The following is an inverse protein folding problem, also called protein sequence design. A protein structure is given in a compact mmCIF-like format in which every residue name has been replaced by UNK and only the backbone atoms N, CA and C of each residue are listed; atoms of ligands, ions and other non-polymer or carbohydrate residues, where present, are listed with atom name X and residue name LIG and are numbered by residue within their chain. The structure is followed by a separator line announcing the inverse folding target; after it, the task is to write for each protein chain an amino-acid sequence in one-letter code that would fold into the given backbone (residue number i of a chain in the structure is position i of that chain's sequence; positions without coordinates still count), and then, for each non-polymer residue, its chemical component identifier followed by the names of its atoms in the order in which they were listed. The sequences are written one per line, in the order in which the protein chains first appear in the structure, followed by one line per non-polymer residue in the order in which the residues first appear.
data_IF_093733737052
#
_entry.id   IF_093733737052
#
_cell.length_a   1.000
_cell.length_b   1.000
_cell.length_c   1.000
_cell.angle_alpha   90.00
_cell.angle_beta   90.00
_cell.angle_gamma   90.00
#
_symmetry.space_group_name_H-M   'P 1'
#
loop_
_entity.id
_entity.type
_entity.pdbx_description
1 polymer ?
#
# COMPACT_ATOMS: atom_id res chain seq x y z
N UNK A 1 -11.26 38.99 -3.31
CA UNK A 1 -10.35 37.67 -3.01
C UNK A 1 -11.46 36.59 -2.29
N UNK A 2 -11.85 35.60 -2.91
CA UNK A 2 -12.50 34.33 -2.37
C UNK A 2 -11.46 33.64 -3.59
N UNK A 3 -9.95 32.88 -2.87
CA UNK A 3 -9.66 32.01 -3.25
C UNK A 3 -10.71 30.97 -3.18
N UNK A 4 -11.02 30.02 -4.53
CA UNK A 4 -11.59 29.05 -4.35
C UNK A 4 -10.30 27.56 -4.13
N UNK A 5 -10.14 28.05 -2.57
CA UNK A 5 -9.09 26.62 -2.09
C UNK A 5 -9.87 25.17 -3.19
N UNK A 6 -9.30 24.79 -4.03
CA UNK A 6 -9.33 23.41 -4.78
C UNK A 6 -9.07 22.31 -4.20
N UNK A 7 -10.32 22.07 -3.10
CA UNK A 7 -10.50 20.46 -2.65
C UNK A 7 -9.10 19.88 -3.15
N UNK A 8 -8.33 20.09 -2.31
CA UNK A 8 -6.49 19.13 -2.44
C UNK A 8 -6.87 17.76 -1.75
N UNK A 9 -6.90 16.64 -2.22
CA UNK A 9 -6.93 15.59 -1.19
C UNK A 9 -5.44 15.15 -1.31
N UNK A 10 -4.86 14.79 -0.37
CA UNK A 10 -2.76 14.83 -0.29
C UNK A 10 -2.98 13.18 -0.41
N UNK A 11 -2.20 12.65 -1.05
CA UNK A 11 -1.58 11.21 -1.41
C UNK A 11 -0.24 10.88 -0.58
N UNK A 12 -0.37 10.27 0.58
CA UNK A 12 1.08 9.63 1.17
C UNK A 12 1.76 8.65 0.15
N UNK A 13 3.24 8.99 0.56
CA UNK A 13 3.83 7.57 0.05
C UNK A 13 4.68 7.43 0.82
N UNK A 14 4.38 5.34 1.11
CA UNK A 14 4.86 4.26 1.96
C UNK A 14 6.20 4.12 1.63
N UNK A 15 7.70 3.81 2.56
CA UNK A 15 8.90 3.53 2.18
C UNK A 15 9.44 2.15 2.99
N UNK A 16 9.03 1.08 2.40
CA UNK A 16 9.54 -0.14 3.36
C UNK A 16 10.94 -0.91 2.54
N UNK A 17 11.68 -0.80 3.88
CA UNK A 17 12.97 -1.60 3.98
C UNK A 17 13.07 -3.16 4.56
N UNK A 18 13.29 -3.82 3.53
CA UNK A 18 13.14 -5.43 3.94
C UNK A 18 14.66 -6.04 3.90
N UNK A 19 15.04 -6.43 5.32
CA UNK A 19 15.76 -7.09 5.87
C UNK A 19 15.86 -8.79 5.37
N UNK A 20 16.74 -9.51 4.99
CA UNK A 20 16.60 -10.94 4.74
C UNK A 20 16.95 -11.80 6.13
N UNK A 21 16.92 -13.06 6.22
CA UNK A 21 17.38 -13.83 6.75
C UNK A 21 18.33 -13.97 6.67
N UNK A 22 18.97 -13.73 8.08
CA UNK A 22 20.43 -14.06 8.59
C UNK A 22 22.14 -13.83 8.08
N UNK A 23 22.30 -13.58 8.59
CA UNK A 23 24.16 -13.33 9.02
C UNK A 23 25.31 -12.95 7.59
N UNK A 24 24.66 -12.66 6.33
CA UNK A 24 25.28 -12.15 5.38
C UNK A 24 24.92 -10.29 5.27
N UNK A 25 25.11 -9.54 5.29
CA UNK A 25 24.99 -8.77 5.01
C UNK A 25 24.37 -8.30 3.17
N UNK A 26 23.05 -8.79 3.33
CA UNK A 26 22.53 -8.44 2.12
C UNK A 26 22.12 -7.06 1.89
N UNK A 27 22.45 -6.70 0.38
CA UNK A 27 22.05 -5.21 0.42
C UNK A 27 20.32 -5.43 0.55
N UNK A 28 20.02 -4.21 1.33
CA UNK A 28 18.43 -3.93 1.98
C UNK A 28 17.79 -3.97 0.02
N UNK A 29 16.60 -4.27 0.66
CA UNK A 29 15.56 -3.59 -1.16
C UNK A 29 14.77 -2.74 -0.51
N UNK A 30 14.40 -1.42 -1.24
CA UNK A 30 13.71 -0.33 -0.74
C UNK A 30 12.25 -0.44 -2.19
N UNK A 31 11.20 -0.58 -1.30
CA UNK A 31 9.76 -0.36 -1.65
C UNK A 31 9.60 0.99 -1.78
N UNK A 32 8.55 1.68 -2.75
CA UNK A 32 7.91 3.04 -2.53
C UNK A 32 6.43 2.33 -3.08
N UNK A 33 5.21 2.85 -2.12
CA UNK A 33 3.99 2.75 -2.62
C UNK A 33 3.65 4.03 -2.94
N UNK A 34 2.70 4.33 -3.87
CA UNK A 34 2.44 5.67 -4.13
C UNK A 34 0.70 6.03 -4.31
N UNK A 35 -0.36 5.98 -3.82
CA UNK A 35 -1.69 6.44 -4.59
C UNK A 35 -1.65 7.77 -5.69
N UNK A 36 -1.78 6.84 -6.72
CA UNK A 36 -1.46 7.69 -7.54
C UNK A 36 -2.45 8.57 -7.95
N UNK A 37 -3.67 8.77 -7.78
CA UNK A 37 -5.05 9.21 -8.21
C UNK A 37 -5.85 9.54 -9.87
N UNK A 38 -4.99 8.15 -10.30
CA UNK A 38 -5.09 8.09 -11.97
C UNK A 38 -3.84 7.97 -12.47
N UNK A 39 -3.92 6.85 -13.35
CA UNK A 39 -2.28 6.64 -13.47
C UNK A 39 -2.22 7.41 -14.58
N UNK A 40 -3.81 8.01 -15.58
CA UNK A 40 -3.67 8.92 -16.66
C UNK A 40 -3.46 10.13 -16.64
N UNK A 41 -3.87 10.34 -14.91
CA UNK A 41 -3.30 12.27 -14.65
C UNK A 41 -2.00 12.67 -15.15
N UNK A 42 -2.19 13.78 -15.82
CA UNK A 42 -0.98 14.51 -15.99
C UNK A 42 0.26 14.81 -14.93
N UNK A 43 -0.26 14.62 -14.18
CA UNK A 43 0.98 14.86 -12.59
C UNK A 43 1.35 13.41 -11.61
N UNK A 44 0.73 12.47 -12.78
CA UNK A 44 1.14 10.87 -12.50
C UNK A 44 3.34 11.07 -12.97
N UNK A 45 3.24 11.35 -14.22
CA UNK A 45 4.54 10.99 -14.50
C UNK A 45 5.80 11.97 -14.12
N UNK A 46 5.24 13.47 -13.55
CA UNK A 46 5.90 13.91 -12.88
C UNK A 46 6.51 13.43 -11.34
N UNK A 47 5.40 12.68 -10.45
CA UNK A 47 5.45 12.57 -9.30
C UNK A 47 5.91 11.35 -9.29
N UNK A 48 5.82 10.37 -10.10
CA UNK A 48 7.20 9.21 -10.53
C UNK A 48 8.37 9.41 -10.84
N UNK A 49 8.71 10.32 -11.65
CA UNK A 49 10.10 11.15 -11.71
C UNK A 49 10.44 11.18 -10.76
N UNK A 50 9.35 12.30 -9.86
CA UNK A 50 10.28 12.93 -8.15
C UNK A 50 10.38 11.41 -7.71
N UNK A 51 9.54 10.20 -6.98
CA UNK A 51 9.40 9.16 -6.22
C UNK A 51 11.25 8.44 -6.35
N UNK A 52 11.37 8.29 -7.86
CA UNK A 52 11.96 7.38 -8.83
C UNK A 52 13.73 7.97 -8.10
N UNK A 53 13.35 9.62 -8.44
CA UNK A 53 14.86 10.01 -8.25
C UNK A 53 15.07 10.67 -6.89
N UNK A 54 14.04 10.47 -5.80
CA UNK A 54 14.32 10.93 -4.48
C UNK A 54 14.77 9.61 -3.96
N UNK A 55 14.00 9.10 -4.13
CA UNK A 55 14.23 7.24 -3.41
C UNK A 55 14.93 6.15 -3.79
N UNK A 56 15.32 6.17 -5.15
CA UNK A 56 16.25 5.45 -6.17
C UNK A 56 15.02 3.75 -5.56
N UNK A 57 14.10 3.83 -5.61
CA UNK A 57 13.50 2.47 -4.63
C UNK A 57 13.70 1.08 -5.72
N UNK A 58 13.77 -0.04 -5.68
CA UNK A 58 13.83 -1.13 -6.25
C UNK A 58 12.76 -1.36 -6.99
N UNK A 59 11.43 -1.25 -6.58
CA UNK A 59 10.72 -0.57 -7.15
C UNK A 59 9.40 -0.03 -6.35
N UNK A 60 8.15 0.24 -7.59
CA UNK A 60 7.44 1.18 -7.38
C UNK A 60 5.81 0.94 -7.59
N UNK A 61 5.33 0.34 -6.23
CA UNK A 61 3.82 0.18 -6.63
C UNK A 61 2.87 1.33 -6.77
N UNK A 62 1.96 1.41 -7.59
CA UNK A 62 1.10 2.66 -8.10
C UNK A 62 -0.48 2.04 -8.11
N UNK A 63 -1.40 2.84 -7.48
CA UNK A 63 -2.64 2.83 -7.23
C UNK A 63 -3.46 3.45 -7.62
N UNK A 64 -4.50 3.46 -8.70
CA UNK A 64 -5.49 4.40 -9.14
C UNK A 64 -6.75 4.83 -8.77
N UNK A 65 -7.30 6.17 -8.64
CA UNK A 65 -8.52 5.77 -8.62
C UNK A 65 -9.80 5.25 -9.13
N UNK A 66 -9.22 4.67 -10.65
CA UNK A 66 -10.67 4.23 -10.97
C UNK A 66 -10.67 2.70 -11.01
N UNK A 67 -9.76 2.18 -9.57
CA UNK A 67 -9.16 0.53 -9.82
C UNK A 67 -7.90 0.61 -10.70
N UNK A 68 -6.94 -0.40 -9.93
CA UNK A 68 -5.84 -0.58 -10.98
C UNK A 68 -4.71 -0.90 -9.71
N UNK A 69 -3.71 -1.92 -9.68
CA UNK A 69 -2.55 -1.49 -9.75
C UNK A 69 -1.61 -2.07 -10.81
N UNK A 70 -0.51 -0.82 -10.38
CA UNK A 70 0.70 -1.21 -11.28
C UNK A 70 1.86 -1.69 -10.49
N UNK A 71 3.01 -2.43 -10.87
CA UNK A 71 3.97 -2.15 -10.28
C UNK A 71 4.97 -2.23 -11.07
N UNK A 72 6.98 -1.09 -11.07
CA UNK A 72 7.52 -0.98 -11.23
C UNK A 72 8.44 -1.36 -10.76
N UNK A 73 9.40 -1.75 -10.97
CA UNK A 73 10.70 -2.38 -10.73
C UNK A 73 11.99 -1.83 -11.63
N UNK A 74 12.96 -1.94 -11.31
CA UNK A 74 14.15 -2.00 -11.70
C UNK A 74 14.51 -3.47 -12.43
N UNK A 75 15.06 -3.44 -13.86
CA UNK A 75 15.83 -4.37 -14.24
C UNK A 75 16.68 -5.30 -13.99
N UNK A 76 17.24 -4.76 -13.02
CA UNK A 76 17.98 -5.51 -12.02
C UNK A 76 17.24 -6.83 -11.22
N UNK A 77 16.23 -6.47 -10.92
CA UNK A 77 15.15 -7.37 -10.35
C UNK A 77 14.66 -8.59 -11.32
N UNK A 78 14.99 -9.76 -10.96
CA UNK A 78 14.02 -11.05 -11.44
C UNK A 78 12.85 -11.12 -11.22
N UNK A 79 11.96 -10.59 -11.92
CA UNK A 79 10.64 -10.60 -11.41
C UNK A 79 9.56 -11.93 -12.10
N UNK A 80 8.86 -12.14 -11.87
CA UNK A 80 7.91 -13.30 -12.37
C UNK A 80 6.61 -12.49 -11.81
N UNK A 81 5.66 -12.37 -12.43
CA UNK A 81 4.08 -12.02 -12.55
C UNK A 81 3.40 -13.63 -12.37
N UNK A 82 2.71 -13.50 -11.27
CA UNK A 82 2.04 -14.81 -10.68
C UNK A 82 0.83 -14.66 -10.64
N UNK A 83 0.14 -13.64 -10.53
CA UNK A 83 -1.32 -13.18 -10.23
C UNK A 83 -1.23 -11.80 -10.51
N UNK A 84 -2.70 -11.27 -10.97
CA UNK A 84 -3.17 -10.41 -11.43
C UNK A 84 -4.44 -9.95 -11.34
N UNK A 85 -5.37 -8.61 -10.99
CA UNK A 85 -6.59 -8.24 -11.01
C UNK A 85 -6.32 -7.02 -11.30
N UNK A 86 -7.92 -5.86 -11.33
CA UNK A 86 -7.49 -4.53 -10.98
C UNK A 86 -7.48 -4.21 -9.47
N UNK A 87 -7.33 -5.43 -8.42
CA UNK A 87 -7.16 -5.07 -6.84
C UNK A 87 -6.01 -5.39 -6.29
N UNK A 88 -5.19 -6.17 -7.44
CA UNK A 88 -3.70 -6.89 -7.12
C UNK A 88 -2.95 -6.83 -8.65
N UNK A 89 -1.84 -6.69 -8.06
CA UNK A 89 -0.49 -7.46 -9.01
C UNK A 89 0.49 -8.02 -7.72
N UNK A 90 0.42 -9.60 -8.61
CA UNK A 90 1.31 -10.28 -7.32
C UNK A 90 2.32 -11.27 -8.22
N UNK A 91 3.54 -11.06 -7.39
CA UNK A 91 4.98 -11.00 -8.30
C UNK A 91 5.63 -11.87 -7.20
N UNK A 92 6.37 -12.88 -7.71
CA UNK A 92 7.59 -13.53 -7.38
C UNK A 92 8.86 -12.78 -7.69
N UNK A 93 9.92 -12.32 -7.14
CA UNK A 93 11.11 -12.52 -6.91
C UNK A 93 12.08 -13.13 -6.52
N UNK A 94 12.92 -13.37 -8.35
CA UNK A 94 14.07 -14.34 -7.37
C UNK A 94 15.23 -14.01 -7.66
N UNK A 95 15.19 -14.29 -6.38
CA UNK A 95 16.75 -13.60 -5.25
C UNK A 95 17.91 -14.85 -4.98
N UNK A 96 18.79 -14.72 -5.64
CA UNK A 96 19.88 -15.72 -5.71
C UNK A 96 20.79 -15.82 -4.40
N UNK A 97 20.64 -14.71 -3.22
CA UNK A 97 21.19 -14.34 -1.85
C UNK A 97 20.30 -14.65 -0.60
N UNK A 98 18.89 -14.58 -1.08
CA UNK A 98 17.96 -14.07 -0.40
C UNK A 98 16.89 -15.57 -0.45
N UNK A 99 16.39 -16.39 -1.48
CA UNK A 99 15.97 -17.15 -1.83
C UNK A 99 14.82 -16.35 -2.18
N UNK A 100 13.82 -16.90 -3.03
CA UNK A 100 12.74 -16.84 -3.51
C UNK A 100 11.47 -15.81 -2.94
N UNK A 101 11.05 -15.12 -3.15
CA UNK A 101 10.04 -14.11 -1.85
C UNK A 101 8.85 -13.43 -3.15
N UNK A 102 8.23 -13.43 -2.35
CA UNK A 102 6.62 -12.48 -3.18
C UNK A 102 6.59 -11.44 -2.63
N UNK A 103 6.20 -10.20 -3.89
CA UNK A 103 5.70 -9.23 -3.36
C UNK A 103 4.08 -8.69 -3.75
N UNK A 104 3.17 -8.84 -3.44
CA UNK A 104 1.75 -8.24 -3.99
C UNK A 104 1.78 -6.81 -3.52
N UNK A 105 1.46 -5.64 -4.77
CA UNK A 105 0.44 -4.91 -4.58
C UNK A 105 -1.01 -4.82 -4.23
N UNK A 106 -1.28 -3.89 -3.18
CA UNK A 106 -2.79 -4.42 -3.27
C UNK A 106 -3.55 -3.23 -3.02
N UNK A 107 -4.62 -3.33 -3.71
CA UNK A 107 -5.56 -2.20 -2.99
C UNK A 107 -7.26 -3.19 -2.97
N UNK A 108 -7.55 -2.24 -1.57
CA UNK A 108 -9.03 -2.89 -1.09
C UNK A 108 -10.13 -1.97 -1.34
N UNK A 109 -11.22 -2.75 -1.43
CA UNK A 109 -12.37 -2.56 -2.27
C UNK A 109 -12.88 -1.06 -1.51
N UNK A 110 -12.88 0.11 -1.92
CA UNK A 110 -13.50 1.15 -1.05
C UNK A 110 -14.55 1.03 -0.65
N UNK A 111 -15.53 0.68 -1.52
CA UNK A 111 -17.34 0.44 -0.83
C UNK A 111 -17.05 -0.03 0.77
N UNK A 112 -17.70 -0.10 1.37
CA UNK A 112 -17.87 -0.52 2.82
C UNK A 112 -18.27 -1.49 2.69
N UNK A 113 -19.72 -2.21 1.87
CA UNK A 113 -19.93 -3.23 1.58
C UNK A 113 -19.22 -4.68 1.09
N UNK A 114 -18.17 -3.86 0.56
CA UNK A 114 -17.50 -4.88 0.03
C UNK A 114 -16.35 -5.32 0.53
N UNK A 115 -16.04 -4.84 2.16
CA UNK A 115 -14.78 -4.85 2.93
C UNK A 115 -14.47 -6.59 2.94
N UNK A 116 -15.66 -7.27 3.92
CA UNK A 116 -15.05 -8.82 3.97
C UNK A 116 -14.49 -9.40 2.68
N UNK A 117 -14.94 -8.72 1.11
CA UNK A 117 -14.30 -9.41 -0.09
C UNK A 117 -12.77 -9.22 -0.02
N UNK A 118 -12.75 -7.79 0.14
CA UNK A 118 -10.99 -7.63 0.44
C UNK A 118 -10.40 -8.63 1.54
N UNK A 119 -10.87 -8.41 2.44
CA UNK A 119 -10.29 -9.57 3.86
C UNK A 119 -10.06 -10.99 3.53
N UNK A 120 -11.41 -11.56 3.07
CA UNK A 120 -11.68 -12.77 2.18
C UNK A 120 -10.18 -13.21 1.18
N UNK A 121 -10.11 -12.19 0.32
CA UNK A 121 -9.54 -11.82 -1.11
C UNK A 121 -7.84 -11.49 -0.40
N UNK A 122 -7.47 -11.29 1.21
CA UNK A 122 -5.54 -11.10 1.51
C UNK A 122 -5.94 -12.54 2.33
N UNK A 123 -6.70 -13.41 2.98
CA UNK A 123 -6.19 -14.81 3.53
C UNK A 123 -6.93 -15.31 2.19
N UNK A 124 -6.97 -15.79 1.07
CA UNK A 124 -7.02 -16.09 0.07
C UNK A 124 -5.56 -15.87 -0.40
N UNK A 125 -4.80 -14.59 -0.62
CA UNK A 125 -3.68 -14.78 -1.46
C UNK A 125 -2.46 -15.33 -0.64
N UNK A 126 -2.77 -14.90 1.16
CA UNK A 126 -1.43 -15.67 1.91
C UNK A 126 -1.63 -17.11 1.45
N UNK A 127 -2.41 -18.01 1.16
CA UNK A 127 -2.55 -19.30 1.25
C UNK A 127 -2.43 -19.82 -0.62
N UNK A 128 -1.85 -19.36 -1.45
CA UNK A 128 -1.66 -19.22 -2.89
C UNK A 128 -0.11 -19.54 -3.21
N UNK A 129 0.74 -19.48 -1.90
CA UNK A 129 1.95 -20.07 -1.89
C UNK A 129 3.03 -20.12 -0.72
N UNK A 130 3.55 -20.95 -0.43
CA UNK A 130 5.01 -21.19 0.60
C UNK A 130 5.46 -19.95 0.69
N UNK A 131 5.83 -19.22 -0.40
CA UNK A 131 7.40 -18.54 -0.41
C UNK A 131 7.07 -17.02 0.73
N UNK A 132 7.73 -16.88 1.66
CA UNK A 132 7.93 -15.69 1.73
C UNK A 132 7.09 -14.59 1.24
N UNK A 133 6.43 -13.98 2.16
CA UNK A 133 5.14 -12.89 1.48
C UNK A 133 5.75 -11.39 2.06
N UNK A 134 5.11 -10.44 1.04
CA UNK A 134 4.92 -8.71 1.77
C UNK A 134 4.12 -8.27 0.85
N UNK A 135 2.93 -7.45 1.41
CA UNK A 135 1.95 -7.31 0.66
C UNK A 135 2.11 -5.44 1.26
N UNK A 136 1.84 -4.57 -0.28
CA UNK A 136 2.02 -3.14 0.18
C UNK A 136 1.27 -2.43 -0.51
N UNK A 137 -0.02 -1.80 -0.29
CA UNK A 137 -0.92 -0.66 -0.84
C UNK A 137 -1.85 -0.10 -0.34
N UNK A 138 -2.79 0.53 -0.46
CA UNK A 138 -4.38 0.86 0.04
C UNK A 138 -4.73 0.05 0.28
N UNK A 139 -5.08 -0.57 1.76
CA UNK A 139 -5.75 -1.65 1.88
C UNK A 139 -7.67 -0.91 2.12
N UNK A 140 -7.46 0.05 2.22
CA UNK A 140 -8.80 1.12 2.42
C UNK A 140 -9.10 0.96 3.69
N UNK A 141 -8.70 0.30 4.81
CA UNK A 141 -8.98 -0.06 6.37
C UNK A 141 -8.18 0.37 7.10
N UNK A 142 -8.46 0.29 8.27
CA UNK A 142 -7.90 0.64 9.39
C UNK A 142 -7.73 0.03 11.00
N UNK A 143 -6.24 -0.51 11.03
CA UNK A 143 -6.09 -1.35 12.25
C UNK A 143 -6.46 -0.59 13.58
N UNK A 144 -6.97 0.20 13.77
CA UNK A 144 -7.08 0.72 15.23
C UNK A 144 -7.56 1.96 15.38
N UNK A 145 -8.52 2.39 16.57
CA UNK A 145 -9.26 3.68 16.49
C UNK A 145 -8.03 5.12 16.24
N UNK A 146 -6.83 4.76 16.72
CA UNK A 146 -5.91 6.13 16.65
C UNK A 146 -5.65 5.96 15.04
N UNK A 147 -5.38 5.06 14.41
CA UNK A 147 -5.93 5.34 12.78
C UNK A 147 -6.08 6.39 12.17
N UNK A 148 -7.54 7.06 12.70
CA UNK A 148 -7.99 7.88 12.37
C UNK A 148 -8.15 9.06 13.15
N UNK A 149 -8.65 10.38 12.40
CA UNK A 149 -9.03 11.73 12.91
C UNK A 149 -9.99 12.13 12.62
N UNK A 150 -10.79 12.89 12.53
CA UNK A 150 -11.73 13.24 12.49
C UNK A 150 -13.32 13.29 13.36
N UNK A 151 -14.11 13.84 12.28
CA UNK A 151 -15.77 13.36 13.20
C UNK A 151 -16.40 11.82 13.87
N UNK A 152 -16.02 10.96 12.92
CA UNK A 152 -16.66 9.84 12.71
C UNK A 152 -16.47 8.79 13.25
N UNK A 153 -16.14 8.14 14.20
CA UNK A 153 -15.30 6.61 14.38
C UNK A 153 -15.67 5.90 13.38
N UNK A 154 -14.72 4.89 13.17
CA UNK A 154 -14.99 3.55 12.73
C UNK A 154 -15.95 2.25 13.20
N UNK A 155 -17.35 2.01 12.36
CA UNK A 155 -17.96 0.66 13.45
C UNK A 155 -16.25 -0.18 13.74
N UNK A 156 -16.63 -0.79 15.12
CA UNK A 156 -15.82 -1.52 15.69
C UNK A 156 -15.76 -3.13 14.96
N UNK A 157 -16.47 -3.38 14.05
CA UNK A 157 -16.32 -4.51 13.70
C UNK A 157 -15.77 -4.42 12.34
N UNK A 158 -15.46 -3.66 11.56
CA UNK A 158 -14.26 -3.26 10.63
C UNK A 158 -13.00 -3.39 11.37
N UNK A 159 -12.38 -2.91 12.04
CA UNK A 159 -11.50 -2.50 12.70
C UNK A 159 -10.71 -4.58 13.72
N UNK A 160 -12.14 -5.06 13.92
CA UNK A 160 -11.60 -6.35 14.60
C UNK A 160 -11.63 -6.94 13.21
N UNK A 161 -12.64 -6.92 11.98
CA UNK A 161 -12.48 -7.81 11.00
C UNK A 161 -11.08 -7.83 10.28
N UNK A 162 -10.59 -6.09 10.18
CA UNK A 162 -9.93 -6.56 9.62
C UNK A 162 -8.14 -6.91 10.27
N UNK A 163 -8.21 -6.66 11.81
CA UNK A 163 -6.93 -7.23 12.58
C UNK A 163 -7.13 -8.57 12.00
N UNK A 164 -8.31 -9.25 12.45
CA UNK A 164 -8.48 -10.92 11.84
C UNK A 164 -7.82 -11.41 10.70
N UNK A 165 -8.05 -10.36 9.49
CA UNK A 165 -7.52 -10.75 8.20
C UNK A 165 -6.26 -10.69 8.26
N UNK A 166 -5.63 -9.85 8.32
CA UNK A 166 -4.19 -9.77 8.79
C UNK A 166 -3.64 -10.70 9.93
N UNK A 167 -4.68 -11.32 10.89
CA UNK A 167 -3.96 -11.98 11.92
C UNK A 167 -3.36 -13.70 11.15
N UNK A 168 -5.07 -13.80 10.21
CA UNK A 168 -5.03 -14.92 10.19
C UNK A 168 -4.05 -15.44 8.66
N UNK A 169 -3.81 -14.04 7.87
CA UNK A 169 -3.18 -14.38 6.73
C UNK A 169 -1.48 -14.25 7.13
N UNK A 170 -1.00 -14.15 8.69
CA UNK A 170 -0.43 -14.14 9.18
C UNK A 170 0.90 -12.73 9.27
N UNK A 171 0.45 -11.85 8.78
CA UNK A 171 1.10 -10.42 8.23
C UNK A 171 1.08 -9.62 9.86
N UNK A 172 2.13 -8.48 9.57
CA UNK A 172 2.59 -7.97 10.55
C UNK A 172 3.20 -6.71 9.78
N UNK A 173 2.22 -5.62 10.89
CA UNK A 173 1.87 -4.02 9.89
C UNK A 173 3.76 -3.56 10.19
N UNK A 174 4.24 -2.81 9.52
CA UNK A 174 5.39 -2.20 8.99
C UNK A 174 5.34 -0.63 9.33
N UNK A 175 5.73 -0.49 10.46
CA UNK A 175 5.99 1.09 11.07
C UNK A 175 6.21 2.00 10.03
N UNK A 176 5.17 2.95 9.76
CA UNK A 176 5.58 4.22 9.05
C UNK A 176 6.18 5.55 9.50
N UNK A 177 7.66 5.70 9.46
CA UNK A 177 8.25 7.33 9.49
C UNK A 177 7.76 8.13 9.03
N UNK A 178 7.56 8.77 10.20
CA UNK A 178 7.25 9.88 9.94
C UNK A 178 6.12 10.55 10.25
N UNK A 179 5.25 11.03 9.44
CA UNK A 179 3.52 11.35 9.48
C UNK A 179 2.86 10.18 9.42
N UNK A 180 2.33 9.63 10.31
CA UNK A 180 1.06 8.24 10.89
C UNK A 180 0.07 8.57 9.69
N UNK A 181 -0.12 9.26 8.96
CA UNK A 181 -1.94 9.06 7.83
C UNK A 181 -1.61 9.76 6.70
N UNK A 182 -2.02 9.01 6.04
CA UNK A 182 -1.77 8.51 4.95
C UNK A 182 -2.59 8.79 3.50
N UNK A 183 -3.57 8.83 4.25
CA UNK A 183 -5.64 9.28 3.50
C UNK A 183 -5.67 11.05 4.07
N UNK A 184 -6.24 11.66 3.82
CA UNK A 184 -6.53 13.19 3.95
C UNK A 184 -8.11 13.47 2.80
N UNK A 185 -8.69 14.50 3.84
CA UNK A 185 -10.00 14.85 3.10
C UNK A 185 -10.43 16.91 4.11
N UNK A 186 -10.79 17.17 3.67
CA UNK A 186 -11.45 18.88 3.78
C UNK A 186 -9.92 18.84 5.07
N UNK A 187 -8.45 18.86 4.61
CA UNK A 187 -7.79 19.67 5.34
C UNK A 187 -7.51 20.85 5.70
N UNK A 188 -7.36 21.19 6.59
CA UNK A 188 -7.68 23.06 6.95
C UNK A 188 -8.94 23.29 7.10
N UNK A 189 -9.88 22.47 7.46
CA UNK A 189 -11.27 23.12 7.62
C UNK A 189 -11.59 22.36 9.04
N UNK A 190 -12.82 22.80 9.50
CA UNK A 190 -13.86 22.28 10.77
C UNK A 190 -13.69 20.57 10.32
N UNK A 191 -13.89 19.72 9.04
CA UNK A 191 -14.30 18.98 8.57
C UNK A 191 -12.98 17.71 8.12
N UNK A 192 -12.13 18.33 8.57
CA UNK A 192 -10.67 17.46 8.62
C UNK A 192 -10.69 15.89 8.82
N UNK A 193 -10.38 15.39 8.28
CA UNK A 193 -10.28 13.94 8.21
C UNK A 193 -9.08 13.13 7.83
N UNK A 194 -8.58 12.03 8.52
CA UNK A 194 -7.44 12.09 8.26
C UNK A 194 -6.98 9.91 8.83
N UNK A 195 -6.68 9.50 7.62
CA UNK A 195 -6.52 8.23 7.81
C UNK A 195 -5.21 7.40 7.83
N UNK A 196 -5.00 5.96 8.43
CA UNK A 196 -3.97 5.68 7.83
C UNK A 196 -4.41 4.14 6.62
N UNK A 197 -4.26 4.40 5.58
CA UNK A 197 -5.44 3.14 5.03
C UNK A 197 -4.10 2.63 3.92
N UNK A 198 -2.99 3.35 3.94
CA UNK A 198 -1.62 2.37 2.96
C UNK A 198 -0.51 1.50 4.04
N UNK A 199 -0.23 0.63 3.99
CA UNK A 199 0.25 -0.05 4.72
C UNK A 199 1.50 -1.09 4.00
N UNK A 200 2.01 -1.63 4.93
CA UNK A 200 3.61 -2.80 3.91
C UNK A 200 3.23 -3.56 4.91
#
# INVERSE_FOLDING_TARGET
MNDMQVDTEHAATGVAEMAGPGHQACPKMSLVSSNCRGLGSPSTVPNLKYLARTYKPDAIILEGRGGGVAILWKNTLKCQIMNYSLNHVDIEIVDDLRGNWRITGFYGFPEGGRRRASWNFLHHLSQTSQLPWSIIGDFNDILSLDEKRGRTDRPEWLIHGFREAVTDAGLIDIELTGYPFTWFKSLGTARAVEEKLDRA
#
